data_IF_490994812492
#
_entry.id   IF_490994812492
#
_cell.length_a   1.000
_cell.length_b   1.000
_cell.length_c   1.000
_cell.angle_alpha   90.00
_cell.angle_beta   90.00
_cell.angle_gamma   90.00
#
_symmetry.space_group_name_H-M   'P 1'
#
loop_
_entity.id
_entity.type
_entity.pdbx_description
1 polymer ?
#
# COMPACT_ATOMS: atom_id res chain seq x y z
N UNK A 1 -32.76 -13.39 18.13
CA UNK A 1 -31.83 -12.64 18.32
C UNK A 1 -31.61 -11.11 18.04
N UNK A 2 -31.61 -10.11 18.48
CA UNK A 2 -31.62 -8.95 18.46
C UNK A 2 -30.57 -8.50 17.35
N UNK A 3 -30.27 -8.00 16.26
CA UNK A 3 -29.42 -6.89 15.89
C UNK A 3 -28.72 -6.02 16.64
N UNK A 4 -27.58 -5.80 16.76
CA UNK A 4 -26.65 -4.68 17.20
C UNK A 4 -26.75 -3.73 16.45
N UNK A 5 -27.15 -2.51 16.62
CA UNK A 5 -26.73 -0.99 15.67
C UNK A 5 -24.88 -1.38 15.64
N UNK A 6 -24.78 -1.35 13.89
CA UNK A 6 -23.39 -1.42 13.69
C UNK A 6 -23.39 -0.21 13.16
N UNK A 7 -22.87 0.88 14.12
CA UNK A 7 -22.58 2.42 13.45
C UNK A 7 -21.41 2.63 12.94
N UNK A 8 -20.92 3.20 12.02
CA UNK A 8 -19.84 3.54 11.66
C UNK A 8 -19.76 4.96 11.22
N UNK A 9 -18.37 5.71 12.13
CA UNK A 9 -18.14 7.25 12.49
C UNK A 9 -17.61 7.45 10.36
N UNK A 10 -17.42 8.06 10.15
CA UNK A 10 -17.26 8.30 8.56
C UNK A 10 -16.80 10.13 8.73
N UNK A 11 -15.60 10.55 8.21
CA UNK A 11 -14.96 11.61 8.07
C UNK A 11 -14.78 11.64 6.31
N UNK A 12 -15.38 13.24 5.85
CA UNK A 12 -15.04 13.51 4.68
C UNK A 12 -14.34 14.01 4.54
N UNK A 13 -12.86 13.36 4.03
CA UNK A 13 -12.03 14.65 3.22
C UNK A 13 -11.76 15.12 1.65
N UNK A 14 -11.50 16.90 1.47
CA UNK A 14 -11.13 16.59 0.42
C UNK A 14 -9.77 16.42 -0.19
N UNK A 15 -9.83 15.74 -1.53
CA UNK A 15 -8.46 15.14 -2.26
C UNK A 15 -7.40 16.01 -2.16
N UNK A 16 -7.94 17.13 -1.82
CA UNK A 16 -6.93 18.52 -2.07
C UNK A 16 -5.95 18.34 -1.06
N UNK A 17 -6.82 17.95 0.33
CA UNK A 17 -6.04 18.25 1.60
C UNK A 17 -5.14 16.43 2.12
N UNK A 18 -5.37 15.66 0.70
CA UNK A 18 -4.20 14.06 1.37
C UNK A 18 -3.24 14.30 0.18
N UNK A 19 -2.25 13.43 0.50
CA UNK A 19 -1.29 13.67 -0.15
C UNK A 19 -0.75 11.70 -0.15
N UNK A 20 -0.70 11.35 -1.24
CA UNK A 20 -0.39 10.20 -1.86
C UNK A 20 1.34 10.25 -1.77
N UNK A 21 1.87 8.90 -1.27
CA UNK A 21 2.89 8.51 -1.36
C UNK A 21 3.22 6.82 -1.73
N UNK A 22 4.44 6.89 -2.53
CA UNK A 22 4.45 5.43 -3.09
C UNK A 22 5.08 4.28 -1.39
N UNK A 23 4.78 2.84 -1.80
CA UNK A 23 4.79 2.04 -0.91
C UNK A 23 6.17 1.53 -1.40
N UNK A 24 7.13 0.88 -0.99
CA UNK A 24 7.84 -0.10 -1.89
C UNK A 24 7.82 -1.53 -0.54
N UNK A 25 8.29 -2.22 -1.56
CA UNK A 25 8.17 -3.74 -1.07
C UNK A 25 9.64 -4.47 -0.95
N UNK A 26 9.99 -5.36 0.11
CA UNK A 26 11.22 -5.58 0.63
C UNK A 26 10.56 -7.21 0.61
N UNK A 27 11.41 -8.08 0.33
CA UNK A 27 10.82 -9.49 -0.20
C UNK A 27 12.39 -10.02 -0.36
N UNK A 28 12.01 -11.11 0.99
CA UNK A 28 12.94 -12.08 1.12
C UNK A 28 13.94 -13.34 -0.63
N UNK A 29 14.66 -12.98 -1.10
CA UNK A 29 15.16 -13.77 -1.95
C UNK A 29 15.85 -14.73 -2.26
N UNK A 30 15.45 -15.61 -0.92
CA UNK A 30 16.58 -16.97 -0.35
C UNK A 30 15.71 -17.94 -0.91
N UNK A 31 14.90 -18.22 -1.29
CA UNK A 31 13.88 -18.96 -2.06
C UNK A 31 13.33 -18.99 -3.27
N UNK A 32 13.91 -17.95 -4.22
CA UNK A 32 13.12 -17.32 -5.77
C UNK A 32 13.84 -18.23 -6.30
N UNK A 33 13.17 -18.79 -7.45
CA UNK A 33 13.43 -19.30 -9.20
C UNK A 33 14.24 -17.73 -9.50
N UNK A 34 15.83 -17.74 -10.07
CA UNK A 34 16.06 -16.17 -10.21
C UNK A 34 16.21 -16.23 -12.14
N UNK A 35 15.55 -17.56 -12.60
CA UNK A 35 15.38 -17.63 -13.81
C UNK A 35 13.83 -16.99 -14.07
N UNK A 36 13.51 -17.57 -13.04
CA UNK A 36 11.66 -17.31 -13.18
C UNK A 36 11.39 -15.85 -13.35
N UNK A 37 11.94 -15.43 -11.89
CA UNK A 37 12.08 -13.92 -11.52
C UNK A 37 12.19 -13.18 -13.10
N UNK A 38 13.53 -13.39 -13.35
CA UNK A 38 13.95 -12.55 -14.52
C UNK A 38 12.92 -12.80 -15.78
N UNK A 39 12.12 -14.04 -16.10
CA UNK A 39 11.16 -14.06 -17.22
C UNK A 39 10.34 -13.29 -16.78
N UNK A 40 9.59 -13.66 -15.35
CA UNK A 40 8.09 -12.78 -15.53
C UNK A 40 8.52 -11.08 -15.50
N UNK A 41 10.21 -10.85 -15.25
CA UNK A 41 10.15 -9.21 -15.56
C UNK A 41 10.38 -8.68 -16.59
N UNK A 42 11.45 -9.64 -17.62
CA UNK A 42 11.22 -9.02 -18.98
C UNK A 42 10.42 -9.37 -19.70
N UNK A 43 9.59 -9.74 -19.83
CA UNK A 43 7.83 -10.90 -20.34
C UNK A 43 7.10 -9.21 -20.14
N UNK A 44 7.82 -8.05 -19.40
CA UNK A 44 7.29 -6.93 -19.40
C UNK A 44 7.66 -5.83 -19.18
N UNK A 45 8.66 -6.06 -18.98
CA UNK A 45 9.96 -4.60 -18.48
C UNK A 45 11.11 -4.90 -18.89
N UNK A 46 11.65 -3.77 -19.95
CA UNK A 46 13.61 -3.49 -20.43
C UNK A 46 13.51 -3.33 -18.93
N UNK A 47 14.67 -3.77 -18.62
CA UNK A 47 15.49 -4.12 -17.39
C UNK A 47 16.74 -2.87 -18.11
N UNK A 48 16.77 -2.02 -17.13
CA UNK A 48 18.50 -1.42 -17.15
C UNK A 48 18.81 -1.18 -15.94
N UNK A 49 20.61 -1.21 -15.99
CA UNK A 49 21.25 -0.79 -14.92
C UNK A 49 21.08 0.45 -14.71
N UNK A 50 21.49 0.96 -13.23
CA UNK A 50 21.48 2.07 -12.95
C UNK A 50 23.35 3.01 -12.51
N UNK A 51 23.53 3.85 -13.16
CA UNK A 51 24.95 4.05 -13.26
C UNK A 51 24.91 4.70 -11.83
N UNK A 52 26.29 3.89 -11.35
CA UNK A 52 26.91 3.98 -10.24
C UNK A 52 26.20 3.24 -9.07
N UNK A 53 24.97 2.33 -9.42
CA UNK A 53 24.66 1.30 -8.70
C UNK A 53 24.07 2.40 -7.82
N UNK A 54 23.37 3.67 -7.51
CA UNK A 54 22.57 4.16 -6.92
C UNK A 54 21.01 4.02 -6.56
N UNK A 55 20.43 4.21 -5.47
CA UNK A 55 19.22 3.78 -5.13
C UNK A 55 18.31 4.44 -6.07
N UNK A 56 17.25 3.77 -6.35
CA UNK A 56 16.53 4.08 -7.60
C UNK A 56 15.29 4.16 -6.86
N UNK A 57 14.68 5.30 -7.00
CA UNK A 57 13.26 5.90 -7.10
C UNK A 57 12.73 5.68 -8.35
N UNK A 58 11.28 5.31 -8.98
CA UNK A 58 10.96 6.21 -10.48
C UNK A 58 10.69 7.43 -10.33
N UNK A 59 10.47 7.76 -11.22
CA UNK A 59 10.20 9.46 -11.65
C UNK A 59 9.14 9.47 -12.25
N UNK A 60 9.08 8.46 -13.23
CA UNK A 60 7.43 8.69 -13.88
C UNK A 60 6.31 7.21 -14.19
N UNK A 61 5.06 7.21 -13.94
CA UNK A 61 4.51 6.25 -14.25
C UNK A 61 4.92 5.55 -15.20
N UNK A 62 4.56 3.87 -14.44
CA UNK A 62 4.85 2.67 -15.16
C UNK A 62 6.20 2.29 -15.04
N UNK A 63 7.12 2.91 -14.31
CA UNK A 63 8.39 2.65 -13.82
C UNK A 63 8.49 2.15 -12.37
N UNK A 64 9.45 0.85 -12.40
CA UNK A 64 9.66 0.24 -11.04
C UNK A 64 11.09 0.19 -10.92
N UNK A 65 11.51 0.65 -9.79
CA UNK A 65 12.88 0.28 -9.42
C UNK A 65 13.25 -0.95 -8.97
N UNK A 66 14.30 -1.78 -8.84
CA UNK A 66 14.17 -3.52 -8.74
C UNK A 66 15.90 -2.97 -8.04
N UNK A 67 15.77 -3.51 -6.97
CA UNK A 67 17.43 -3.83 -6.28
C UNK A 67 17.39 -5.39 -5.98
N UNK A 68 18.08 -6.42 -7.11
CA UNK A 68 18.21 -7.56 -7.21
C UNK A 68 19.61 -8.07 -7.19
N UNK A 69 20.44 -8.92 -6.17
CA UNK A 69 21.94 -9.55 -6.38
C UNK A 69 22.89 -8.30 -5.86
N UNK A 70 22.54 -7.36 -4.99
CA UNK A 70 22.87 -6.36 -4.90
C UNK A 70 23.40 -5.15 -5.65
N UNK A 71 22.61 -5.09 -6.91
CA UNK A 71 22.25 -4.44 -7.97
C UNK A 71 20.86 -3.65 -8.33
N UNK A 72 20.92 -2.54 -8.35
CA UNK A 72 19.89 -1.77 -8.86
C UNK A 72 19.71 -1.05 -9.93
N UNK A 73 17.99 -1.71 -10.73
CA UNK A 73 17.88 -1.67 -12.19
C UNK A 73 16.46 -0.48 -12.00
N UNK A 74 16.29 -0.04 -13.20
CA UNK A 74 15.10 0.55 -13.66
C UNK A 74 14.21 -0.69 -14.76
N UNK A 75 12.87 -0.52 -14.37
CA UNK A 75 12.14 -1.38 -15.14
C UNK A 75 11.71 -0.39 -15.85
N UNK A 76 11.15 -0.44 -17.34
CA UNK A 76 10.39 0.33 -18.37
C UNK A 76 9.69 -0.75 -18.96
N UNK A 77 8.13 0.08 -18.72
CA UNK A 77 7.12 -1.57 -20.04
C UNK A 77 7.91 -1.51 -20.33
N UNK A 78 7.39 -2.14 -21.28
CA UNK A 78 7.58 -2.68 -22.90
C UNK A 78 6.76 -2.17 -23.49
N UNK A 79 6.51 -0.98 -24.27
CA UNK A 79 5.50 -0.33 -24.99
C UNK A 79 4.54 -1.61 -25.57
N UNK A 80 3.30 -1.62 -25.94
CA UNK A 80 2.20 -2.24 -26.39
C UNK A 80 1.36 -3.03 -25.84
N UNK A 81 1.71 -3.14 -24.58
CA UNK A 81 0.51 -3.29 -23.13
C UNK A 81 0.11 -2.32 -22.91
N UNK A 82 -1.62 -2.34 -23.30
CA UNK A 82 -2.36 -0.81 -22.49
C UNK A 82 -2.11 -0.79 -21.28
N UNK A 83 -2.71 -2.34 -20.61
CA UNK A 83 -3.15 -2.92 -19.35
C UNK A 83 -1.48 -2.11 -18.09
N UNK A 84 -0.39 -1.51 -19.07
CA UNK A 84 0.65 -1.49 -18.16
C UNK A 84 0.28 0.24 -17.87
N UNK A 85 -0.30 0.44 -18.74
CA UNK A 85 -0.55 2.24 -18.46
C UNK A 85 -2.10 2.71 -18.03
N UNK A 86 -2.88 1.35 -17.59
CA UNK A 86 -4.46 1.68 -17.54
C UNK A 86 -4.46 1.44 -15.73
N UNK A 87 -3.49 0.33 -15.14
CA UNK A 87 -3.10 0.06 -13.74
C UNK A 87 -2.65 0.47 -13.18
N UNK A 88 -2.39 0.84 -11.67
CA UNK A 88 -1.23 1.13 -10.88
C UNK A 88 -0.36 -0.13 -10.77
N UNK A 89 1.04 0.45 -10.75
CA UNK A 89 2.14 -0.45 -10.58
C UNK A 89 2.05 -1.23 -9.15
N UNK A 90 1.28 -0.92 -8.39
CA UNK A 90 1.56 -1.80 -7.16
C UNK A 90 1.07 -3.21 -7.41
N UNK A 91 -0.27 -3.48 -8.47
CA UNK A 91 -1.23 -4.17 -8.97
C UNK A 91 -0.35 -4.84 -10.13
N UNK A 92 -0.03 -4.64 -10.83
CA UNK A 92 0.78 -4.83 -11.99
C UNK A 92 2.17 -5.57 -11.20
N UNK A 93 2.82 -4.99 -10.17
CA UNK A 93 4.00 -5.90 -9.43
C UNK A 93 3.33 -7.35 -8.81
N UNK A 94 2.11 -7.15 -8.28
CA UNK A 94 1.27 -8.33 -7.64
C UNK A 94 0.71 -8.95 -8.55
N UNK A 95 0.63 -9.34 -9.66
CA UNK A 95 -0.27 -9.83 -10.57
C UNK A 95 0.83 -10.44 -11.33
N UNK A 96 2.04 -9.59 -12.01
CA UNK A 96 3.01 -9.98 -13.14
C UNK A 96 4.33 -10.36 -12.30
N UNK A 97 4.72 -10.52 -10.95
CA UNK A 97 6.08 -10.50 -10.62
C UNK A 97 5.72 -11.38 -9.30
N UNK A 98 5.13 -11.11 -8.16
CA UNK A 98 4.93 -11.33 -6.46
C UNK A 98 3.81 -12.62 -6.75
N UNK A 99 3.25 -12.37 -7.49
CA UNK A 99 2.60 -13.85 -7.43
C UNK A 99 2.81 -15.11 -8.07
N UNK A 100 3.75 -14.73 -9.74
CA UNK A 100 4.06 -15.88 -10.42
C UNK A 100 5.67 -16.47 -9.88
N UNK A 101 6.78 -14.94 -9.23
CA UNK A 101 8.03 -15.40 -8.93
C UNK A 101 7.99 -15.92 -7.86
N UNK A 102 7.48 -14.86 -6.77
CA UNK A 102 7.64 -15.52 -5.49
C UNK A 102 6.53 -16.37 -5.02
N UNK A 103 5.18 -17.01 -5.53
CA UNK A 103 4.40 -17.49 -4.92
C UNK A 103 3.44 -16.77 -3.93
N UNK A 104 3.69 -15.05 -3.73
CA UNK A 104 3.08 -14.33 -2.79
C UNK A 104 1.45 -13.99 -3.45
N UNK A 105 0.39 -15.24 -3.41
CA UNK A 105 -0.77 -14.75 -3.76
C UNK A 105 -1.59 -14.02 -2.32
N UNK A 106 -1.17 -13.70 -1.50
CA UNK A 106 -1.96 -13.21 -0.21
C UNK A 106 -1.04 -12.25 -0.10
N UNK A 107 -0.40 -10.94 -0.03
CA UNK A 107 0.67 -10.23 0.03
C UNK A 107 0.52 -9.71 1.72
N UNK A 108 -1.24 -9.87 1.98
CA UNK A 108 -1.37 -9.48 3.40
C UNK A 108 -0.79 -10.39 4.54
N UNK A 109 -0.43 -11.64 4.30
CA UNK A 109 -0.68 -12.52 5.28
C UNK A 109 0.83 -13.16 4.78
N UNK A 110 1.50 -12.75 4.01
CA UNK A 110 2.63 -13.30 3.47
C UNK A 110 3.79 -12.10 4.42
N UNK A 111 4.44 -13.08 5.36
CA UNK A 111 5.63 -12.83 6.39
C UNK A 111 7.22 -12.07 5.71
N UNK A 112 7.39 -12.71 4.33
CA UNK A 112 8.54 -12.86 3.36
C UNK A 112 8.28 -11.26 3.03
N UNK A 113 7.34 -10.17 2.65
CA UNK A 113 6.93 -9.25 2.41
C UNK A 113 6.88 -7.96 3.36
N UNK A 114 7.55 -7.32 3.03
CA UNK A 114 7.71 -6.01 4.27
C UNK A 114 7.79 -4.56 2.98
N UNK A 115 6.34 -3.95 4.07
CA UNK A 115 6.18 -2.58 2.99
C UNK A 115 7.05 -1.39 3.35
N UNK A 116 7.92 -0.09 2.81
CA UNK A 116 8.09 0.75 3.52
C UNK A 116 7.53 1.95 2.86
N UNK A 117 6.95 2.95 3.05
CA UNK A 117 6.63 4.33 2.70
C UNK A 117 7.89 5.08 2.03
N UNK A 118 7.72 6.02 1.35
CA UNK A 118 8.70 7.16 1.14
C UNK A 118 9.42 7.62 2.37
N UNK A 119 8.81 8.26 3.51
CA UNK A 119 9.31 8.23 4.92
C UNK A 119 10.41 7.97 5.10
N UNK A 120 9.93 6.22 4.88
CA UNK A 120 10.83 4.78 5.42
C UNK A 120 11.94 4.61 4.44
N UNK A 121 12.15 5.62 3.45
CA UNK A 121 13.30 5.03 2.41
C UNK A 121 14.76 4.75 2.70
N UNK A 122 15.11 5.35 4.02
CA UNK A 122 16.70 5.34 4.35
C UNK A 122 16.49 3.80 5.14
N UNK A 123 15.54 3.87 6.04
CA UNK A 123 15.07 2.14 6.46
C UNK A 123 15.31 1.10 5.40
N UNK A 124 14.66 1.06 4.50
CA UNK A 124 15.00 0.58 3.34
C UNK A 124 15.73 0.26 3.20
N UNK A 125 16.47 1.18 2.67
CA UNK A 125 18.38 0.92 2.17
C UNK A 125 18.97 0.34 3.09
N UNK A 126 18.71 0.46 4.91
CA UNK A 126 19.49 0.21 5.87
C UNK A 126 19.22 -1.35 6.09
N UNK A 127 17.60 -1.92 5.56
CA UNK A 127 17.77 -3.21 5.40
C UNK A 127 18.52 -4.04 4.18
N UNK A 128 18.08 -3.38 2.88
CA UNK A 128 19.07 -3.98 2.00
C UNK A 128 20.95 -4.17 1.92
N UNK A 129 21.20 -3.10 2.84
CA UNK A 129 22.72 -3.06 3.59
C UNK A 129 23.02 -4.75 4.32
N UNK A 130 21.89 -4.97 5.06
CA UNK A 130 22.32 -5.87 6.06
C UNK A 130 22.24 -7.50 5.59
N UNK A 131 21.32 -7.24 4.22
CA UNK A 131 21.41 -8.88 3.66
C UNK A 131 20.98 -8.85 2.26
N UNK A 132 22.45 -9.43 1.17
CA UNK A 132 22.40 -8.81 -0.12
C UNK A 132 21.51 -10.16 -0.81
N UNK A 133 20.55 -11.21 0.02
CA UNK A 133 19.61 -11.40 -0.87
C UNK A 133 17.99 -11.48 -0.62
N UNK A 134 18.11 -9.83 -0.15
CA UNK A 134 16.78 -9.27 -0.23
C UNK A 134 16.47 -8.85 -2.02
N UNK A 135 15.15 -8.39 -2.03
CA UNK A 135 15.29 -7.78 -3.49
C UNK A 135 14.17 -6.75 -2.65
N UNK A 136 14.36 -5.33 -3.63
CA UNK A 136 13.20 -4.44 -3.09
C UNK A 136 12.72 -4.23 -4.59
N UNK A 137 11.24 -3.86 -4.20
CA UNK A 137 10.39 -2.90 -5.58
C UNK A 137 10.17 -1.54 -5.09
N UNK A 138 10.75 -0.75 -5.59
CA UNK A 138 10.42 0.71 -5.22
C UNK A 138 9.29 1.33 -6.63
N UNK A 139 8.85 1.70 -5.91
CA UNK A 139 7.34 1.97 -6.73
C UNK A 139 6.83 3.87 -7.39
N UNK A 140 6.34 4.31 -8.31
CA UNK A 140 5.77 5.38 -8.33
C UNK A 140 4.59 5.52 -7.90
N UNK A 141 4.25 6.52 -7.09
CA UNK A 141 3.01 6.90 -6.25
C UNK A 141 2.01 6.66 -7.25
N UNK A 142 1.11 6.08 -6.78
CA UNK A 142 -0.53 6.55 -7.32
C UNK A 142 -0.96 7.47 -7.02
N UNK A 143 -1.27 8.51 -7.90
CA UNK A 143 -2.13 9.76 -7.50
C UNK A 143 -3.67 9.42 -7.31
N UNK A 144 -4.46 10.58 -6.92
CA UNK A 144 -5.84 10.81 -6.57
C UNK A 144 -6.68 10.64 -7.76
N UNK A 145 -6.22 10.59 -9.02
CA UNK A 145 -6.94 10.17 -10.28
C UNK A 145 -6.76 8.86 -10.34
N UNK A 146 -6.17 7.96 -10.01
CA UNK A 146 -5.80 6.59 -10.16
C UNK A 146 -6.44 5.62 -9.49
N UNK A 147 -6.91 6.09 -8.10
CA UNK A 147 -7.52 6.33 -7.07
C UNK A 147 -8.34 5.82 -7.11
N UNK A 148 -8.98 6.88 -7.54
CA UNK A 148 -10.53 6.89 -8.00
C UNK A 148 -11.08 6.29 -9.27
N UNK A 149 -10.19 6.44 -10.17
CA UNK A 149 -10.36 5.15 -11.42
C UNK A 149 -10.14 3.64 -10.67
N UNK A 150 -9.34 3.76 -10.47
CA UNK A 150 -9.41 2.15 -9.68
C UNK A 150 -11.03 1.82 -8.96
N UNK A 151 -10.94 2.54 -8.43
CA UNK A 151 -12.82 2.17 -7.61
C UNK A 151 -13.69 2.32 -8.02
N UNK A 152 -14.03 2.95 -9.13
CA UNK A 152 -14.92 3.37 -10.34
C UNK A 152 -14.93 1.89 -10.69
N UNK A 153 -13.58 1.61 -11.03
CA UNK A 153 -13.41 0.44 -12.27
C UNK A 153 -14.23 -1.31 -11.56
N UNK A 154 -14.02 -0.90 -9.88
CA UNK A 154 -13.64 -2.23 -8.93
C UNK A 154 -12.97 -2.66 -8.56
N UNK A 155 -11.80 -2.15 -8.74
CA UNK A 155 -10.68 -3.06 -8.94
C UNK A 155 -10.00 -3.13 -7.77
N UNK A 156 -9.72 -4.52 -7.40
CA UNK A 156 -8.94 -4.69 -5.87
C UNK A 156 -7.40 -4.46 -5.94
N UNK A 157 -7.39 -3.54 -4.72
CA UNK A 157 -6.06 -2.78 -4.66
C UNK A 157 -5.59 -3.73 -3.80
N UNK A 158 -3.97 -4.23 -3.81
CA UNK A 158 -3.28 -5.02 -2.77
C UNK A 158 -2.99 -4.52 -1.91
N UNK A 159 -2.73 -4.67 -0.67
CA UNK A 159 -2.87 -3.88 0.81
C UNK A 159 -1.61 -3.42 1.04
N UNK A 160 -1.71 -2.38 1.57
CA UNK A 160 -0.25 -1.30 1.27
C UNK A 160 -0.25 -0.61 0.25
N UNK A 161 -1.26 -0.64 -0.83
CA UNK A 161 -0.76 0.02 -2.17
C UNK A 161 -0.24 1.46 -2.96
N UNK A 162 -0.81 2.50 -1.49
CA UNK A 162 -0.52 3.49 -1.32
C UNK A 162 -0.90 4.11 0.12
N UNK A 163 0.26 5.04 0.41
CA UNK A 163 0.77 5.43 1.87
C UNK A 163 -0.23 6.74 1.69
N UNK A 164 -1.50 7.50 2.45
CA UNK A 164 -1.99 8.77 2.72
C UNK A 164 -1.23 9.13 3.81
N UNK A 165 -1.25 10.44 3.55
CA UNK A 165 -0.79 11.64 4.68
C UNK A 165 -1.57 13.13 4.65
N UNK A 166 -2.14 13.54 5.51
CA UNK A 166 -2.03 13.01 6.63
C UNK A 166 -3.30 12.03 7.69
N UNK A 167 -1.97 11.09 8.70
CA UNK A 167 -2.68 9.76 8.60
C UNK A 167 -3.94 10.13 9.84
N UNK A 168 -4.24 11.23 10.42
CA UNK A 168 -5.36 11.61 10.90
C UNK A 168 -5.09 13.24 10.51
N UNK A 169 -6.25 13.81 10.26
CA UNK A 169 -6.24 15.34 9.74
C UNK A 169 -6.36 16.19 10.98
N UNK A 170 -6.95 15.59 12.02
CA UNK A 170 -7.61 16.15 13.12
C UNK A 170 -7.69 15.58 14.30
N UNK A 171 -7.60 15.97 15.39
CA UNK A 171 -8.15 15.15 17.10
C UNK A 171 -9.81 15.21 16.99
N UNK A 172 -10.11 13.86 16.45
CA UNK A 172 -11.72 13.65 16.70
C UNK A 172 -11.87 12.94 18.00
N UNK A 173 -12.37 14.59 18.90
CA UNK A 173 -13.40 13.61 19.56
C UNK A 173 -14.85 13.04 19.93
N UNK A 174 -14.73 11.84 20.10
CA UNK A 174 -15.86 10.86 19.96
C UNK A 174 -16.66 10.94 21.52
N UNK A 175 -17.59 11.53 21.80
CA UNK A 175 -18.08 11.56 23.16
C UNK A 175 -19.22 10.50 23.18
N UNK A 176 -19.44 9.51 23.59
CA UNK A 176 -20.80 8.74 23.84
C UNK A 176 -21.80 9.58 24.79
N UNK A 177 -22.73 10.20 23.94
CA UNK A 177 -23.79 10.68 24.85
C UNK A 177 -24.55 9.34 25.16
N UNK A 178 -24.50 8.82 26.34
CA UNK A 178 -25.48 8.27 26.93
C UNK A 178 -26.41 8.91 27.70
N UNK A 179 -27.64 7.96 27.23
CA UNK A 179 -28.92 8.64 27.16
C UNK A 179 -29.63 8.57 28.87
N UNK A 180 -29.10 9.83 29.87
CA UNK A 180 -29.42 9.94 30.94
C UNK A 180 -30.95 10.42 31.15
N UNK A 181 -32.52 9.75 30.00
CA UNK A 181 -32.97 10.15 30.29
C UNK A 181 -33.83 9.91 31.11
N UNK A 182 -34.08 9.96 32.36
CA UNK A 182 -34.83 10.33 33.52
C UNK A 182 -35.35 8.73 34.47
N UNK A 183 -34.59 9.19 35.66
CA UNK A 183 -35.30 8.88 37.00
C UNK A 183 -35.33 9.11 38.10
N UNK A 184 -34.87 10.75 38.17
CA UNK A 184 -35.48 11.46 39.32
C UNK A 184 -36.37 12.68 38.99
N UNK A 185 -38.00 12.21 38.96
CA UNK A 185 -38.79 12.52 39.62
C UNK A 185 -40.05 12.17 39.51
N UNK A 186 -39.89 10.66 40.82
CA UNK A 186 -40.94 10.71 41.75
C UNK A 186 -40.12 10.03 42.88
N UNK A 187 -40.22 10.85 44.12
CA UNK A 187 -40.30 11.09 45.39
C UNK A 187 -40.33 12.05 46.03
N UNK A 188 -41.52 12.49 45.35
CA UNK A 188 -42.58 13.86 46.83
C UNK A 188 -43.58 13.46 46.45
N UNK A 189 -44.18 12.90 47.98
CA UNK A 189 -45.35 12.69 48.05
C UNK A 189 -45.55 11.14 49.25
N UNK A 190 -44.64 11.14 50.10
CA UNK A 190 -45.45 9.79 51.20
C UNK A 190 -45.14 10.43 52.50
N UNK A 191 -45.44 11.22 53.48
CA UNK A 191 -45.99 11.21 55.04
C UNK A 191 -46.45 12.50 55.37
N UNK A 192 -48.11 12.22 55.04
CA UNK A 192 -48.63 12.62 56.16
C UNK A 192 -49.82 11.77 56.00
N UNK A 193 -49.87 11.17 57.32
CA UNK A 193 -51.04 10.79 58.43
C UNK A 193 -50.76 10.01 59.00
#
# INVERSE_FOLDING_TARGET
QQERPQWLSSLYLSMEQLRFSAVHRLVQGNQVDRTLLMRCITSYYYLTYIPSNRPYRPEARGQIGLFFSGIWYKLEPIPYERELLERPECVLLQQRILSPAFGIVEPADDQRLRYFGNAAWEDLLSELSKDPCLIAFTLFPMDSAELIRSAKLGMDLPVHSLGISPKSPFGILMHELSNDSQKDRKNEGETAS
#
